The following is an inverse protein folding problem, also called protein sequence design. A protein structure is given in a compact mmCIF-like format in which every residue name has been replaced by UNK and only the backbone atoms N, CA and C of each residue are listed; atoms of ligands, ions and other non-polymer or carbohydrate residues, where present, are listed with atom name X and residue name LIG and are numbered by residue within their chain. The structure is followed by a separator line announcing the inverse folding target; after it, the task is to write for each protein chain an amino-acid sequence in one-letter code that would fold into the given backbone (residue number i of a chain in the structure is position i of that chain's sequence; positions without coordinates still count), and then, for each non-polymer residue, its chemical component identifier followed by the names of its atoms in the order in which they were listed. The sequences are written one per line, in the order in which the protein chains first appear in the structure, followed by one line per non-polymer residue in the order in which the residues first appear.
data_IF_624629701215
#
_entry.id   IF_624629701215
#
_cell.length_a   1.000
_cell.length_b   1.000
_cell.length_c   1.000
_cell.angle_alpha   90.00
_cell.angle_beta   90.00
_cell.angle_gamma   90.00
#
_symmetry.space_group_name_H-M   'P 1'
#
loop_
_entity.id
_entity.type
_entity.pdbx_description
1 polymer ?
#
# COMPACT_ATOMS: atom_id res chain seq x y z
N UNK A 1 3.10 6.18 91.02
CA UNK A 1 3.66 5.94 90.23
C UNK A 1 2.76 6.78 88.78
N UNK A 2 2.63 7.86 88.69
CA UNK A 2 1.88 8.18 87.59
C UNK A 2 2.65 7.73 86.27
N UNK A 3 1.57 7.13 85.60
CA UNK A 3 1.92 6.93 83.98
C UNK A 3 2.39 7.92 83.34
N UNK A 4 3.43 8.51 83.04
CA UNK A 4 3.81 9.66 82.43
C UNK A 4 3.73 9.37 81.06
N UNK A 5 2.86 8.92 80.24
CA UNK A 5 2.73 8.99 79.03
C UNK A 5 2.37 8.52 78.47
N UNK A 6 0.90 9.12 77.97
CA UNK A 6 -0.19 8.21 77.35
C UNK A 6 0.16 8.77 75.56
N UNK A 7 0.47 7.49 75.09
CA UNK A 7 0.25 7.33 73.34
C UNK A 7 -0.75 7.98 72.62
N UNK A 8 -0.44 9.54 72.35
CA UNK A 8 -1.41 10.50 71.55
C UNK A 8 -1.77 9.84 69.99
N UNK A 9 -2.66 9.80 69.84
CA UNK A 9 -3.02 9.78 68.32
C UNK A 9 -2.13 10.48 67.40
N UNK A 10 -1.94 11.43 67.66
CA UNK A 10 -0.68 12.62 66.95
C UNK A 10 0.58 12.15 67.33
N UNK A 11 0.85 11.47 68.29
CA UNK A 11 2.18 11.35 68.53
C UNK A 11 2.31 9.43 67.50
N UNK A 12 1.19 8.73 67.41
CA UNK A 12 1.16 7.62 66.43
C UNK A 12 0.93 7.93 64.99
N UNK A 13 -0.11 9.31 64.63
CA UNK A 13 0.54 9.72 62.90
C UNK A 13 1.73 10.23 62.66
N UNK A 14 2.63 10.63 63.91
CA UNK A 14 3.33 11.54 63.32
C UNK A 14 4.97 10.49 63.42
N UNK A 15 4.96 9.52 63.92
CA UNK A 15 5.74 8.22 63.62
C UNK A 15 5.12 7.44 62.54
N UNK A 16 4.37 7.13 62.60
CA UNK A 16 4.15 6.42 60.36
C UNK A 16 4.16 7.46 59.50
N UNK A 17 4.01 9.24 59.74
CA UNK A 17 4.63 9.49 58.90
C UNK A 17 5.93 9.82 58.77
N UNK A 18 6.85 9.74 59.55
CA UNK A 18 8.10 9.93 59.69
C UNK A 18 8.61 8.40 59.18
N UNK A 19 8.04 7.11 59.43
CA UNK A 19 8.27 6.07 59.12
C UNK A 19 7.92 5.65 57.52
N UNK A 20 6.92 6.17 56.40
CA UNK A 20 6.59 6.88 55.43
C UNK A 20 7.74 7.69 54.72
N UNK A 21 7.98 8.66 54.76
CA UNK A 21 9.21 9.39 54.40
C UNK A 21 10.26 8.81 54.29
N UNK A 22 10.50 7.87 55.11
CA UNK A 22 11.81 6.91 55.00
C UNK A 22 11.84 5.93 54.33
N UNK A 23 10.69 5.54 53.90
CA UNK A 23 10.54 4.52 52.12
C UNK A 23 11.49 5.26 51.25
N UNK A 24 12.09 4.27 50.93
CA UNK A 24 12.10 4.34 49.11
C UNK A 24 11.14 4.94 48.10
N UNK A 25 11.41 5.74 47.56
CA UNK A 25 10.25 5.95 46.66
C UNK A 25 9.88 4.88 46.10
N UNK A 26 8.57 4.63 45.13
CA UNK A 26 8.41 3.73 44.77
C UNK A 26 8.53 3.58 43.25
N UNK A 27 9.51 2.39 43.21
CA UNK A 27 10.22 2.18 42.26
C UNK A 27 9.72 2.62 40.50
N UNK A 28 8.21 2.35 40.66
CA UNK A 28 7.32 3.00 39.31
C UNK A 28 6.61 3.51 40.17
N UNK A 29 6.43 5.08 39.65
CA UNK A 29 5.94 6.08 39.87
C UNK A 29 5.18 5.84 38.81
N UNK A 30 3.55 6.63 38.68
CA UNK A 30 2.50 7.17 37.97
C UNK A 30 3.46 7.14 36.53
N UNK A 31 2.88 6.79 35.39
CA UNK A 31 3.52 6.91 34.14
C UNK A 31 5.17 5.78 34.22
N UNK A 32 5.36 5.11 34.94
CA UNK A 32 6.34 4.17 34.76
C UNK A 32 5.94 3.27 33.52
N UNK A 33 6.99 2.46 32.90
CA UNK A 33 6.96 1.33 32.01
C UNK A 33 7.47 0.17 32.71
N UNK A 34 6.25 -0.38 32.79
CA UNK A 34 7.06 -2.43 33.25
C UNK A 34 6.83 -3.20 31.88
N UNK A 35 7.94 -4.31 31.59
CA UNK A 35 8.39 -4.67 30.46
C UNK A 35 8.56 -6.04 31.06
N UNK A 36 8.00 -7.16 30.99
CA UNK A 36 7.64 -8.96 30.76
C UNK A 36 7.58 -9.82 29.89
N UNK A 37 8.12 -11.01 30.05
CA UNK A 37 7.76 -12.33 29.34
C UNK A 37 6.36 -12.84 29.58
N UNK A 38 5.91 -12.40 30.98
CA UNK A 38 4.72 -12.61 31.57
C UNK A 38 3.64 -11.88 31.61
N UNK A 39 2.11 -12.67 30.94
CA UNK A 39 1.02 -11.54 31.14
C UNK A 39 0.51 -11.17 31.68
N UNK A 40 1.08 -11.33 33.66
CA UNK A 40 0.82 -10.90 34.78
C UNK A 40 1.00 -9.35 35.05
N UNK A 41 -0.37 -8.62 35.40
CA UNK A 41 -0.51 -7.53 36.08
C UNK A 41 0.44 -6.99 36.82
N UNK A 42 1.24 -6.03 36.65
CA UNK A 42 2.07 -5.68 37.80
C UNK A 42 1.38 -5.24 38.89
N UNK A 43 0.57 -4.90 38.96
CA UNK A 43 -0.91 -4.56 40.19
C UNK A 43 -0.44 -5.15 41.01
N UNK A 44 -0.45 -6.89 40.66
CA UNK A 44 -0.13 -7.75 41.78
C UNK A 44 1.01 -7.97 42.29
N UNK A 45 2.43 -7.11 41.95
CA UNK A 45 3.82 -7.35 42.40
C UNK A 45 4.19 -6.32 42.99
N UNK A 46 3.30 -4.76 42.29
CA UNK A 46 4.17 -3.60 42.93
C UNK A 46 2.74 -3.13 43.40
N UNK A 47 1.38 -3.09 43.38
CA UNK A 47 0.40 -2.77 43.60
C UNK A 47 0.46 -1.60 43.07
N UNK A 48 -0.83 -0.76 42.94
CA UNK A 48 -1.34 -0.04 41.99
C UNK A 48 -2.20 -0.41 40.87
N UNK A 49 -2.15 0.37 39.98
CA UNK A 49 -2.84 0.49 38.70
C UNK A 49 -2.58 0.45 37.52
N UNK A 50 -2.42 -0.30 36.82
CA UNK A 50 -1.54 -0.57 35.41
C UNK A 50 -2.97 -0.84 34.38
N UNK A 51 -2.17 -0.60 33.21
CA UNK A 51 -2.94 -0.56 31.98
C UNK A 51 -1.74 -0.90 31.02
N UNK A 52 -2.15 -2.10 29.95
CA UNK A 52 -1.34 -3.01 28.83
C UNK A 52 -1.49 -2.02 27.48
N UNK A 53 -0.51 -2.09 27.36
CA UNK A 53 -0.39 -1.43 25.95
C UNK A 53 0.09 -2.63 24.97
N UNK A 54 -0.50 -2.70 24.04
CA UNK A 54 -1.13 -3.79 23.17
C UNK A 54 -0.22 -3.62 21.67
N UNK A 55 0.12 -4.17 21.19
CA UNK A 55 0.33 -4.19 19.72
C UNK A 55 1.06 -2.52 19.27
N UNK A 56 2.05 -2.04 20.07
CA UNK A 56 2.33 -0.76 19.76
C UNK A 56 3.68 -0.76 19.86
N UNK A 57 4.98 -0.23 18.98
CA UNK A 57 6.00 0.12 19.36
C UNK A 57 6.04 1.04 19.89
N UNK A 58 7.06 1.40 21.02
CA UNK A 58 7.34 2.54 21.72
C UNK A 58 8.52 3.66 21.67
N UNK A 59 8.05 4.70 21.30
CA UNK A 59 8.70 5.48 20.58
C UNK A 59 9.25 6.61 21.50
N UNK A 60 10.32 7.07 21.92
CA UNK A 60 10.83 8.07 22.56
C UNK A 60 10.15 9.14 22.56
N UNK A 61 9.27 9.84 23.42
CA UNK A 61 9.34 11.38 23.45
C UNK A 61 10.19 12.48 23.07
N UNK A 62 10.25 13.43 22.13
CA UNK A 62 10.86 14.54 21.96
C UNK A 62 10.17 15.79 21.33
N UNK A 63 10.44 16.65 20.81
CA UNK A 63 10.01 17.89 19.97
C UNK A 63 9.31 17.78 18.90
N UNK A 64 9.52 16.58 18.26
CA UNK A 64 9.16 16.18 17.41
C UNK A 64 7.34 15.49 17.32
N UNK A 65 7.89 14.39 18.47
CA UNK A 65 7.00 13.34 18.87
C UNK A 65 6.59 13.30 20.42
N UNK A 66 5.73 14.35 20.44
CA UNK A 66 5.13 14.57 21.84
C UNK A 66 4.73 13.39 22.95
N UNK A 67 4.89 13.51 24.30
CA UNK A 67 4.21 11.71 25.14
C UNK A 67 2.76 11.84 24.63
N UNK A 68 2.78 10.95 24.91
CA UNK A 68 0.91 10.39 24.13
C UNK A 68 0.37 10.51 23.04
N UNK A 69 1.64 10.80 21.73
CA UNK A 69 1.02 10.91 20.81
C UNK A 69 1.06 9.22 20.06
N UNK A 70 0.57 9.06 19.32
CA UNK A 70 -0.22 7.67 18.52
C UNK A 70 0.48 8.15 17.14
N UNK A 71 1.15 7.27 16.64
CA UNK A 71 1.34 6.46 14.82
C UNK A 71 1.68 5.68 14.31
N UNK A 72 2.42 5.36 12.93
CA UNK A 72 2.98 4.33 12.87
C UNK A 72 1.85 3.37 11.73
N UNK A 73 1.88 2.50 11.10
CA UNK A 73 1.57 1.57 10.24
C UNK A 73 1.79 0.16 9.99
N UNK A 74 1.32 -0.81 10.53
CA UNK A 74 1.65 -2.41 10.27
C UNK A 74 1.45 -2.69 9.02
N UNK A 75 1.10 -2.31 8.23
CA UNK A 75 0.73 -2.29 6.47
C UNK A 75 0.49 -0.97 6.27
N UNK A 76 1.58 -1.03 5.07
CA UNK A 76 1.53 0.13 4.04
C UNK A 76 0.65 -0.62 2.79
N UNK A 77 0.06 0.10 2.02
CA UNK A 77 -0.45 0.35 0.77
C UNK A 77 0.13 1.44 0.35
N UNK A 78 0.77 1.31 -1.11
CA UNK A 78 1.83 2.57 -1.81
C UNK A 78 0.43 3.38 -2.42
N UNK A 79 0.98 4.58 -2.41
CA UNK A 79 -0.28 5.34 -3.56
C UNK A 79 0.90 5.68 -4.27
N UNK A 80 0.30 6.42 -5.29
CA UNK A 80 1.13 6.98 -6.73
C UNK A 80 1.94 7.91 -6.68
N UNK A 81 2.06 8.87 -5.18
CA UNK A 81 2.94 9.80 -5.39
C UNK A 81 4.36 9.27 -4.59
N UNK A 82 4.02 7.48 -3.72
CA UNK A 82 5.29 7.14 -3.17
C UNK A 82 5.75 6.06 -4.02
N UNK A 83 5.57 6.22 -5.52
CA UNK A 83 6.08 5.45 -6.40
C UNK A 83 7.14 6.13 -6.92
N UNK A 84 8.58 5.87 -7.08
CA UNK A 84 9.53 6.31 -7.61
C UNK A 84 9.33 6.98 -9.45
N UNK A 85 9.33 7.97 -10.00
CA UNK A 85 9.93 7.87 -11.41
C UNK A 85 10.38 6.94 -11.47
N UNK A 86 9.69 6.12 -12.95
CA UNK A 86 10.23 4.88 -13.44
C UNK A 86 9.51 5.49 -15.26
N UNK A 87 9.73 5.21 -16.02
CA UNK A 87 9.43 4.78 -17.35
C UNK A 87 8.54 3.59 -18.17
N UNK A 88 8.18 3.79 -18.86
CA UNK A 88 7.60 3.05 -19.40
C UNK A 88 8.52 2.55 -20.72
N UNK A 89 8.73 1.79 -21.83
CA UNK A 89 8.74 2.01 -23.19
C UNK A 89 7.62 0.89 -23.85
N UNK A 90 7.61 1.45 -25.10
CA UNK A 90 6.79 0.65 -26.29
C UNK A 90 7.74 0.91 -27.63
N UNK A 91 7.02 0.50 -28.02
CA UNK A 91 7.55 0.77 -29.82
C UNK A 91 6.51 -0.31 -30.48
N UNK A 92 6.39 0.82 -31.44
CA UNK A 92 5.38 -0.19 -32.76
C UNK A 92 6.03 -0.22 -33.95
N UNK A 93 5.54 -0.87 -34.71
CA UNK A 93 6.05 -1.24 -35.90
C UNK A 93 4.71 -1.52 -37.12
N UNK A 94 4.67 -0.55 -38.09
CA UNK A 94 4.10 -0.47 -38.86
C UNK A 94 4.11 -1.68 -40.26
N UNK A 95 3.71 -2.35 -40.44
CA UNK A 95 3.90 -3.11 -42.04
C UNK A 95 3.09 -2.41 -42.79
N UNK A 96 3.98 -2.80 -44.10
CA UNK A 96 3.07 -2.40 -45.33
C UNK A 96 2.61 -3.12 -46.11
N UNK A 97 1.54 -3.66 -46.61
CA UNK A 97 1.22 -4.49 -48.11
C UNK A 97 1.34 -3.80 -48.90
N UNK A 98 2.56 -4.14 -49.78
CA UNK A 98 2.91 -3.75 -51.08
C UNK A 98 2.67 -4.49 -52.05
N UNK A 99 2.08 -4.29 -53.51
CA UNK A 99 2.51 -5.18 -54.63
C UNK A 99 1.21 -5.07 -55.10
N UNK A 100 1.32 -5.52 -56.40
CA UNK A 100 0.26 -5.92 -57.90
C UNK A 100 0.03 -6.97 -58.28
N UNK A 101 -1.24 -7.14 -58.42
CA UNK A 101 -2.03 -8.10 -59.05
C UNK A 101 -2.52 -8.38 -60.09
N UNK A 102 -2.16 -8.87 -61.12
CA UNK A 102 -2.56 -8.57 -62.53
C UNK A 102 -3.15 -10.21 -62.90
N UNK A 103 -4.61 -9.57 -63.34
CA UNK A 103 -5.22 -10.73 -63.80
C UNK A 103 -6.32 -10.37 -65.10
N UNK A 104 -6.04 -11.34 -65.99
CA UNK A 104 -6.19 -11.57 -67.45
C UNK A 104 -8.01 -10.62 -68.00
N UNK A 105 -8.89 -11.24 -67.26
CA UNK A 105 -9.62 -11.48 -67.08
C UNK A 105 -11.10 -11.40 -65.61
N UNK A 106 -11.71 -10.55 -65.01
CA UNK A 106 -12.71 -10.81 -64.09
C UNK A 106 -13.80 -10.46 -64.21
N UNK A 107 -14.61 -11.54 -64.62
CA UNK A 107 -16.05 -12.14 -64.81
C UNK A 107 -16.77 -12.41 -63.49
N UNK A 108 -18.00 -12.02 -63.15
CA UNK A 108 -18.83 -12.24 -61.88
C UNK A 108 -18.13 -11.69 -60.20
N UNK A 109 -17.38 -11.03 -60.38
CA UNK A 109 -17.19 -10.48 -58.71
C UNK A 109 -18.25 -10.40 -58.04
N UNK A 110 -18.27 -10.87 -56.64
CA UNK A 110 -19.49 -10.39 -56.27
C UNK A 110 -19.80 -8.80 -55.42
N UNK A 111 -20.70 -8.40 -54.72
CA UNK A 111 -20.86 -7.19 -54.04
C UNK A 111 -20.00 -6.94 -52.76
N UNK A 112 -18.87 -7.49 -52.51
CA UNK A 112 -18.21 -7.93 -51.20
C UNK A 112 -17.15 -8.66 -51.67
N UNK A 113 -16.04 -8.69 -50.28
CA UNK A 113 -14.76 -8.72 -50.74
C UNK A 113 -13.35 -7.65 -50.97
N UNK A 114 -12.28 -8.21 -51.35
CA UNK A 114 -11.23 -7.50 -51.36
C UNK A 114 -11.10 -6.74 -53.01
N UNK A 115 -11.96 -7.15 -53.59
CA UNK A 115 -12.37 -6.70 -55.03
C UNK A 115 -14.09 -7.10 -55.32
N UNK A 116 -14.64 -5.72 -55.30
CA UNK A 116 -16.26 -5.98 -55.26
C UNK A 116 -16.43 -4.59 -56.26
N UNK A 117 -17.81 -4.35 -56.75
CA UNK A 117 -18.52 -3.85 -57.24
C UNK A 117 -19.85 -2.98 -56.64
N UNK A 118 -20.56 -1.99 -56.80
CA UNK A 118 -21.75 -1.76 -56.31
C UNK A 118 -22.80 -1.42 -57.67
N UNK A 119 -22.36 -1.93 -58.77
CA UNK A 119 -23.49 -2.00 -59.21
C UNK A 119 -24.03 -3.37 -60.03
N UNK A 120 -24.66 -4.04 -59.84
CA UNK A 120 -25.42 -5.57 -59.87
C UNK A 120 -25.60 -5.70 -61.74
N UNK A 121 -25.12 -4.94 -62.11
CA UNK A 121 -24.96 -5.47 -63.93
C UNK A 121 -23.73 -5.17 -64.62
N UNK A 122 -23.06 -6.31 -64.91
CA UNK A 122 -21.71 -6.30 -65.36
C UNK A 122 -20.96 -5.36 -65.49
N UNK A 123 -20.33 -4.91 -63.78
CA UNK A 123 -19.43 -3.86 -64.16
C UNK A 123 -18.30 -4.46 -64.87
N UNK A 124 -17.30 -3.90 -65.73
CA UNK A 124 -16.02 -4.10 -65.85
C UNK A 124 -15.40 -2.89 -65.20
N UNK A 125 -14.88 -3.70 -64.19
CA UNK A 125 -13.97 -2.88 -63.72
C UNK A 125 -12.86 -2.66 -64.43
N UNK A 126 -12.55 -1.27 -64.81
CA UNK A 126 -11.04 -1.17 -65.66
C UNK A 126 -11.30 -0.22 -66.83
N UNK A 127 -10.69 0.29 -67.14
CA UNK A 127 -10.36 1.42 -68.37
C UNK A 127 -11.29 1.05 -69.76
N UNK A 128 -12.67 1.30 -70.44
CA UNK A 128 -12.79 1.13 -71.51
C UNK A 128 -11.70 0.68 -72.45
N UNK A 129 -11.59 -0.46 -73.42
CA UNK A 129 -11.16 -0.99 -74.31
C UNK A 129 -11.33 -2.17 -74.75
N UNK A 130 -12.59 -2.22 -75.94
CA UNK A 130 -12.52 -3.80 -76.06
C UNK A 130 -11.45 -5.14 -76.89
N UNK A 131 -10.32 -4.90 -76.77
CA UNK A 131 -9.25 -5.60 -76.85
C UNK A 131 -8.34 -5.93 -76.36
N UNK A 132 -7.90 -5.83 -74.71
CA UNK A 132 -7.35 -5.90 -73.47
C UNK A 132 -7.08 -5.03 -72.82
N UNK A 133 -7.15 -5.65 -71.58
CA UNK A 133 -6.34 -4.50 -70.43
C UNK A 133 -6.16 -5.63 -69.42
N UNK A 134 -5.18 -6.02 -68.97
CA UNK A 134 -4.61 -6.74 -67.48
C UNK A 134 -4.94 -5.24 -66.97
N UNK A 135 -5.83 -5.82 -65.82
CA UNK A 135 -5.78 -4.84 -64.96
C UNK A 135 -4.97 -5.49 -63.73
N UNK A 136 -4.15 -4.12 -63.34
CA UNK A 136 -3.16 -4.37 -62.66
C UNK A 136 -3.77 -3.74 -61.28
N UNK A 137 -4.24 -4.42 -60.35
CA UNK A 137 -4.55 -4.15 -59.16
C UNK A 137 -3.54 -3.87 -58.20
N UNK A 138 -2.85 -2.35 -57.95
CA UNK A 138 -2.07 -2.01 -56.39
C UNK A 138 -2.71 -2.49 -55.22
N UNK A 139 -1.95 -3.12 -54.20
CA UNK A 139 -2.13 -3.17 -52.74
C UNK A 139 -1.28 -1.96 -52.58
N UNK A 140 -1.88 -1.14 -51.87
CA UNK A 140 -1.19 0.48 -51.13
C UNK A 140 -1.87 0.31 -49.79
N UNK A 141 -1.62 -0.74 -48.72
CA UNK A 141 -2.16 -0.74 -47.56
C UNK A 141 -1.62 -0.62 -46.51
N UNK A 142 -1.23 0.18 -45.28
CA UNK A 142 -0.61 0.26 -44.21
C UNK A 142 -1.41 0.59 -43.02
N UNK A 143 -0.84 -0.98 -42.02
CA UNK A 143 -1.85 -1.09 -40.79
C UNK A 143 -0.88 -0.98 -39.79
N UNK A 144 -1.29 0.02 -38.47
CA UNK A 144 -0.56 0.23 -37.72
C UNK A 144 -0.89 -0.88 -36.51
N UNK A 145 0.40 -1.08 -35.49
CA UNK A 145 0.15 -1.80 -34.07
C UNK A 145 -0.44 -1.02 -33.29
N UNK A 146 -1.51 -1.31 -32.37
CA UNK A 146 -2.09 -0.87 -31.40
C UNK A 146 -1.05 -0.92 -30.14
N UNK A 147 -0.72 -0.07 -29.18
CA UNK A 147 0.27 -0.03 -27.89
C UNK A 147 -0.86 -0.19 -27.03
N UNK A 148 -0.73 -0.71 -25.67
CA UNK A 148 -1.50 -0.24 -24.63
C UNK A 148 0.23 -0.14 -23.46
N UNK A 149 -0.16 0.53 -23.21
CA UNK A 149 0.80 0.65 -21.86
C UNK A 149 0.19 0.84 -20.67
N UNK A 150 -0.18 -0.77 -19.76
CA UNK A 150 -1.21 -0.63 -18.70
C UNK A 150 -0.51 0.07 -17.43
N UNK A 151 -1.13 0.23 -16.14
CA UNK A 151 -0.22 0.52 -15.26
C UNK A 151 0.51 -0.86 -14.71
N UNK A 152 1.09 -0.77 -14.29
CA UNK A 152 2.52 -1.66 -13.27
C UNK A 152 2.32 -1.89 -11.71
N UNK A 153 2.08 -2.49 -11.07
CA UNK A 153 2.20 -2.58 -9.26
C UNK A 153 0.74 -3.06 -8.51
N UNK A 154 0.60 -4.04 -8.00
CA UNK A 154 -0.49 -4.63 -7.30
C UNK A 154 -1.48 -3.38 -6.16
N UNK A 155 -0.80 -2.84 -6.19
CA UNK A 155 -1.30 -1.77 -4.87
C UNK A 155 -1.68 -2.71 -3.39
N UNK A 156 -0.62 -3.53 -3.70
CA UNK A 156 -1.58 -4.09 -2.02
C UNK A 156 -0.46 -4.22 -1.45
N UNK A 157 -1.16 -4.23 -0.27
CA UNK A 157 -0.51 -3.92 1.51
C UNK A 157 0.71 -4.73 2.01
N UNK A 158 1.78 -4.11 2.19
CA UNK A 158 3.22 -4.92 2.12
C UNK A 158 3.43 -4.33 3.61
N UNK A 159 3.77 -5.53 4.31
CA UNK A 159 4.18 -5.54 6.00
C UNK A 159 4.84 -4.43 5.85
N UNK A 160 5.00 -3.70 7.07
CA UNK A 160 5.67 -2.24 7.21
C UNK A 160 7.09 -3.16 8.46
N UNK A 161 6.34 -4.04 9.14
CA UNK A 161 7.30 -4.51 10.41
C UNK A 161 8.74 -4.58 10.35
N UNK A 162 9.98 -4.14 10.87
CA UNK A 162 11.39 -5.09 11.00
C UNK A 162 10.93 -6.91 11.21
N UNK A 163 11.78 -7.26 11.51
CA UNK A 163 11.97 -8.43 12.60
C UNK A 163 11.70 -8.03 14.40
N UNK A 164 10.76 -8.41 14.70
CA UNK A 164 10.91 -8.21 16.11
C UNK A 164 10.36 -9.50 17.24
N UNK A 165 10.46 -9.34 18.62
CA UNK A 165 10.29 -9.91 19.14
C UNK A 165 9.06 -8.98 20.46
N UNK A 166 7.96 -10.23 20.94
CA UNK A 166 6.92 -9.54 22.07
C UNK A 166 7.27 -10.00 22.96
N UNK A 167 6.77 -8.59 23.97
CA UNK A 167 6.87 -8.63 25.52
C UNK A 167 5.61 -8.21 25.86
N UNK A 168 5.11 -8.51 27.34
CA UNK A 168 4.02 -7.36 27.81
C UNK A 168 4.64 -6.40 28.39
N UNK A 169 4.12 -5.40 27.60
CA UNK A 169 4.38 -3.77 28.18
C UNK A 169 2.69 -3.23 28.86
N UNK A 170 3.39 -2.50 30.62
CA UNK A 170 2.23 -2.80 30.91
C UNK A 170 2.70 -0.53 31.46
N UNK A 171 1.89 0.19 31.60
CA UNK A 171 2.01 1.41 31.66
C UNK A 171 1.04 1.80 33.58
N UNK A 172 2.07 2.31 34.43
CA UNK A 172 1.13 2.38 35.47
C UNK A 172 0.39 3.89 35.70
N UNK A 173 -0.82 4.07 35.98
CA UNK A 173 -2.01 4.97 35.66
C UNK A 173 -2.34 5.44 37.37
N UNK A 174 -2.21 4.62 38.09
CA UNK A 174 -1.97 5.25 39.46
C UNK A 174 -1.19 4.03 40.89
#
# INVERSE_FOLDING_TARGET
MKLTGLITVEKIRAAINALYDDLPPNPYPVGAIYWSSQPTDPGTLFGGTWTQIKDKFILAAGDTYQAGSNGGEANVTLEIDQIPMHKHSASATSSTVSGSITVGRLQNVGSSGAFSHTNTSNAYCGNTDWRGSITTFNLNSSFASDISIDNTGGSAEHNNMPPYVTYYCWERIE
#
